data_IF_228884369199
#
_entry.id   IF_228884369199
#
_cell.length_a   1.000
_cell.length_b   1.000
_cell.length_c   1.000
_cell.angle_alpha   90.00
_cell.angle_beta   90.00
_cell.angle_gamma   90.00
#
_symmetry.space_group_name_H-M   'P 1'
#
loop_
_entity.id
_entity.type
_entity.pdbx_description
1 polymer ?
#
# COMPACT_ATOMS: atom_id res chain seq x y z
N UNK A 1 27.60 -3.67 5.26
CA UNK A 1 27.57 -2.06 5.59
C UNK A 1 26.22 -1.80 6.01
N UNK A 2 25.63 -0.97 7.16
CA UNK A 2 24.43 -0.72 7.35
C UNK A 2 24.43 0.64 6.80
N UNK A 3 23.32 1.21 5.79
CA UNK A 3 22.88 2.64 5.77
C UNK A 3 21.77 2.67 6.33
N UNK A 4 21.83 3.95 6.48
CA UNK A 4 20.15 4.25 7.12
C UNK A 4 19.52 5.25 5.90
N UNK A 5 18.21 5.33 5.93
CA UNK A 5 17.64 6.63 5.02
C UNK A 5 16.88 6.96 6.01
N UNK A 6 16.74 8.75 5.80
CA UNK A 6 16.12 9.91 6.67
C UNK A 6 14.56 9.32 5.69
N UNK A 7 13.36 9.35 6.79
CA UNK A 7 12.17 9.29 6.20
C UNK A 7 11.87 10.73 6.28
N UNK A 8 10.74 10.88 5.07
CA UNK A 8 10.10 12.84 5.54
C UNK A 8 9.11 12.68 6.52
N UNK A 9 8.64 11.51 6.80
CA UNK A 9 7.72 11.71 8.00
C UNK A 9 8.32 10.59 9.16
N UNK A 10 8.05 11.11 10.39
CA UNK A 10 8.89 10.44 11.73
C UNK A 10 8.27 8.84 11.30
N UNK A 11 8.79 7.66 11.63
CA UNK A 11 8.40 6.34 11.20
C UNK A 11 7.82 6.14 12.07
N UNK A 12 6.53 5.53 12.39
CA UNK A 12 5.84 4.94 13.20
C UNK A 12 5.30 3.48 13.24
N UNK A 13 4.32 2.75 12.42
CA UNK A 13 4.35 1.86 11.68
C UNK A 13 4.34 1.71 9.90
N UNK A 14 5.89 0.63 9.86
CA UNK A 14 6.26 0.44 8.58
C UNK A 14 5.89 -0.53 7.54
N UNK A 15 5.73 -0.40 6.31
CA UNK A 15 5.44 -1.86 5.57
C UNK A 15 6.87 -1.35 4.40
N UNK A 16 7.42 -2.37 3.79
CA UNK A 16 8.41 -2.40 2.69
C UNK A 16 7.82 -3.15 1.88
N UNK A 17 7.72 -2.54 0.59
CA UNK A 17 8.02 -3.54 -0.59
C UNK A 17 8.56 -2.72 -1.90
N UNK A 18 8.58 -3.71 -2.72
CA UNK A 18 9.59 -3.40 -3.71
C UNK A 18 8.75 -3.36 -4.99
N UNK A 19 8.66 -2.62 -5.74
CA UNK A 19 7.98 -2.20 -7.07
C UNK A 19 8.46 -1.15 -7.86
N UNK A 20 8.22 -0.88 -9.36
CA UNK A 20 8.76 -0.09 -10.43
C UNK A 20 10.54 0.25 -10.38
N UNK A 21 11.52 -0.23 -9.93
CA UNK A 21 12.75 -0.41 -9.84
C UNK A 21 13.06 0.54 -8.38
N UNK A 22 12.03 0.38 -7.24
CA UNK A 22 12.19 1.42 -5.87
C UNK A 22 11.82 0.81 -4.34
N UNK A 23 11.68 0.40 -3.36
CA UNK A 23 11.38 0.33 -2.10
C UNK A 23 10.37 1.59 -2.00
N UNK A 24 8.74 1.05 -1.71
CA UNK A 24 7.86 2.00 -1.54
C UNK A 24 7.97 1.36 -0.10
N UNK A 25 7.59 2.46 0.80
CA UNK A 25 7.06 2.50 2.01
C UNK A 25 6.08 3.23 2.81
N UNK A 26 5.23 2.59 3.16
CA UNK A 26 3.82 2.96 3.91
C UNK A 26 3.97 3.18 5.30
N UNK A 27 3.64 4.73 5.94
CA UNK A 27 3.51 4.78 6.99
C UNK A 27 1.92 5.17 7.25
N UNK A 28 1.37 4.20 7.76
CA UNK A 28 -0.09 4.67 7.80
C UNK A 28 -0.24 5.69 9.27
N UNK A 29 -0.50 5.57 9.91
CA UNK A 29 -0.24 6.04 11.36
C UNK A 29 -0.25 7.84 10.63
N UNK A 30 0.32 8.33 9.55
CA UNK A 30 0.75 9.07 8.91
C UNK A 30 -0.01 9.15 7.97
N UNK A 31 -0.92 8.66 8.19
CA UNK A 31 -1.46 8.28 6.13
C UNK A 31 -0.32 8.42 4.93
N UNK A 32 1.35 7.87 5.03
CA UNK A 32 2.34 8.65 4.11
C UNK A 32 2.46 7.19 2.91
N UNK A 33 2.48 7.62 1.95
CA UNK A 33 3.24 6.78 1.27
C UNK A 33 4.41 7.50 0.79
N UNK A 34 5.58 6.98 0.85
CA UNK A 34 7.19 7.12 0.30
C UNK A 34 7.90 6.11 -0.39
N UNK A 35 8.43 7.05 -1.73
CA UNK A 35 9.39 5.96 -2.61
C UNK A 35 10.83 6.37 -2.30
N UNK A 36 11.33 5.42 -2.21
CA UNK A 36 12.94 5.53 -1.89
C UNK A 36 13.51 4.85 -3.09
N UNK A 37 14.42 5.82 -3.17
CA UNK A 37 15.57 5.47 -4.38
C UNK A 37 16.72 4.22 -4.06
N UNK A 38 16.87 3.12 -4.39
CA UNK A 38 17.55 2.31 -3.69
C UNK A 38 18.93 2.57 -3.75
N UNK A 39 19.31 3.11 -4.56
CA UNK A 39 21.14 3.46 -5.10
C UNK A 39 21.33 4.33 -4.34
N UNK A 40 20.45 5.42 -4.12
CA UNK A 40 20.83 7.02 -3.69
C UNK A 40 20.57 7.20 -2.80
N UNK A 41 19.70 6.04 -1.72
CA UNK A 41 18.63 6.73 -0.32
C UNK A 41 17.86 7.37 -0.54
N UNK A 42 17.66 8.68 -1.89
CA UNK A 42 16.67 9.45 -1.73
C UNK A 42 14.93 9.01 -1.47
N UNK A 43 14.65 9.50 -0.25
CA UNK A 43 13.32 9.16 0.01
C UNK A 43 12.11 10.33 -0.35
N UNK A 44 11.18 10.33 -0.80
CA UNK A 44 10.52 11.03 -1.23
C UNK A 44 8.79 10.89 -1.21
N UNK A 45 8.30 12.05 -0.09
CA UNK A 45 6.63 11.68 0.06
C UNK A 45 5.94 12.25 -0.82
N UNK A 46 5.16 11.42 -1.44
CA UNK A 46 3.58 11.21 -2.03
C UNK A 46 2.75 12.50 -1.45
N UNK A 47 1.72 13.05 -2.21
CA UNK A 47 0.87 14.06 -2.17
C UNK A 47 -0.62 13.22 -1.50
N UNK A 48 -0.51 11.71 -2.22
CA UNK A 48 -1.99 11.48 -1.68
C UNK A 48 -1.49 10.98 -0.27
N UNK A 49 -2.61 10.76 0.46
CA UNK A 49 -2.74 10.49 2.12
C UNK A 49 -3.82 9.26 1.66
N UNK A 50 -2.97 8.42 2.58
CA UNK A 50 -3.78 6.99 2.54
C UNK A 50 -4.71 7.44 4.10
N UNK A 51 -6.19 6.98 3.97
CA UNK A 51 -6.97 7.10 5.34
C UNK A 51 -6.21 6.53 6.48
N UNK A 52 -6.08 7.00 7.72
CA UNK A 52 -5.73 5.99 8.95
C UNK A 52 -6.67 4.93 8.84
N UNK A 53 -6.42 3.61 8.94
CA UNK A 53 -7.03 2.52 9.67
C UNK A 53 -6.58 2.64 11.22
N UNK A 54 -7.99 1.98 12.08
CA UNK A 54 -7.80 2.30 13.91
C UNK A 54 -6.92 0.80 14.17
N UNK A 55 -6.14 0.50 13.12
CA UNK A 55 -5.10 -1.19 13.85
C UNK A 55 -4.47 -1.73 12.78
N UNK A 56 -4.59 -1.94 11.59
CA UNK A 56 -3.63 -2.30 10.97
C UNK A 56 -3.55 -2.33 9.09
N UNK A 57 -2.51 -2.74 8.62
CA UNK A 57 -1.89 -1.98 7.39
C UNK A 57 -0.98 -3.18 6.40
N UNK A 58 -1.90 -2.83 5.18
CA UNK A 58 -0.54 -3.49 4.13
C UNK A 58 -0.92 -2.92 2.89
N UNK A 59 0.12 -2.92 2.06
CA UNK A 59 0.49 -2.88 0.99
C UNK A 59 1.30 -4.13 -0.22
N UNK A 60 0.99 -3.38 -1.16
CA UNK A 60 1.23 -5.02 -2.69
C UNK A 60 1.46 -4.03 -3.89
N UNK A 61 2.74 -3.93 -4.09
CA UNK A 61 2.41 -3.91 -6.23
C UNK A 61 1.51 -4.96 -6.98
N UNK A 62 0.76 -3.76 -7.93
CA UNK A 62 0.08 -4.92 -8.65
C UNK A 62 0.84 -5.87 -9.61
N UNK A 63 0.43 -6.85 -9.81
CA UNK A 63 0.87 -7.88 -10.61
C UNK A 63 0.62 -7.72 -12.32
N UNK A 64 -0.48 -6.97 -12.83
CA UNK A 64 -0.97 -6.47 -13.68
C UNK A 64 0.32 -5.82 -14.41
N UNK A 65 1.11 -6.28 -15.63
CA UNK A 65 2.33 -5.82 -16.25
C UNK A 65 1.64 -4.90 -17.12
N UNK A 66 0.87 -4.50 -17.33
CA UNK A 66 0.07 -3.37 -18.00
C UNK A 66 0.26 -1.92 -17.21
N UNK A 67 0.38 -2.27 -16.29
CA UNK A 67 -0.62 -1.23 -14.74
C UNK A 67 1.21 -1.16 -14.22
N UNK A 68 2.13 -0.37 -14.30
CA UNK A 68 3.35 -0.17 -14.28
C UNK A 68 3.09 1.36 -12.90
N UNK A 69 3.37 1.33 -11.61
CA UNK A 69 3.53 1.89 -10.78
C UNK A 69 2.27 1.78 -9.75
N UNK A 70 1.52 0.79 -9.93
CA UNK A 70 -0.03 0.74 -9.43
C UNK A 70 0.30 0.10 -7.91
N UNK A 71 0.26 1.02 -7.01
CA UNK A 71 0.08 0.12 -5.41
C UNK A 71 -1.27 -0.27 -4.93
N UNK A 72 -1.72 -1.34 -4.36
CA UNK A 72 -2.76 -1.66 -3.58
C UNK A 72 -2.67 -1.24 -1.98
N UNK A 73 -3.35 -0.72 -1.36
CA UNK A 73 -3.21 -0.07 -0.63
C UNK A 73 -4.48 -0.38 1.09
N UNK A 74 -3.83 -1.00 1.57
CA UNK A 74 -4.75 -0.94 2.42
C UNK A 74 -4.99 0.87 3.03
N UNK A 75 -6.19 1.00 3.06
CA UNK A 75 -6.97 2.56 3.51
C UNK A 75 -7.83 2.70 4.46
N UNK A 76 -7.87 3.03 5.69
CA UNK A 76 -9.40 2.93 6.36
C UNK A 76 -9.26 1.41 7.07
N UNK A 77 -10.54 0.87 7.64
CA UNK A 77 -10.67 -0.36 8.25
C UNK A 77 -11.62 -1.05 7.26
N UNK A 78 -11.76 -0.63 6.19
CA UNK A 78 -13.10 -1.22 5.09
C UNK A 78 -12.90 -0.90 3.67
N UNK A 79 -11.23 -0.57 3.49
CA UNK A 79 -10.95 -0.35 2.25
C UNK A 79 -10.01 -1.05 1.71
N UNK A 80 -9.49 -1.06 0.41
CA UNK A 80 -8.31 -1.12 -0.56
C UNK A 80 -8.23 -0.19 -1.80
N UNK A 81 -7.31 0.53 -1.79
CA UNK A 81 -7.27 1.62 -2.94
C UNK A 81 -5.86 1.49 -3.71
N UNK A 82 -6.68 1.69 -4.67
CA UNK A 82 -5.77 1.05 -6.16
C UNK A 82 -5.25 2.95 -6.07
N UNK A 83 -3.55 2.93 -6.19
CA UNK A 83 -2.58 4.20 -6.01
C UNK A 83 -1.63 4.53 -6.95
N UNK A 84 -2.10 5.57 -7.88
CA UNK A 84 -1.28 5.38 -8.99
C UNK A 84 -0.24 6.51 -8.60
N UNK A 85 0.90 5.68 -8.81
CA UNK A 85 2.31 6.68 -7.51
C UNK A 85 3.19 7.68 -8.95
N UNK A 86 3.01 7.36 -10.06
CA UNK A 86 3.34 8.20 -11.16
C UNK A 86 2.29 9.12 -11.19
N UNK A 87 1.30 9.30 -11.05
CA UNK A 87 0.29 10.44 -11.27
C UNK A 87 -0.11 11.04 -10.32
N UNK A 88 0.18 10.39 -8.60
CA UNK A 88 -0.19 10.50 -7.31
C UNK A 88 -1.05 10.90 -7.38
N UNK A 89 -2.12 10.00 -7.92
CA UNK A 89 -3.49 9.60 -7.41
C UNK A 89 -4.01 8.36 -6.94
N UNK A 90 -5.26 8.62 -6.62
CA UNK A 90 -5.89 7.19 -6.14
C UNK A 90 -6.86 6.55 -7.18
N UNK A 91 -6.85 6.01 -7.95
CA UNK A 91 -7.69 5.56 -9.15
C UNK A 91 -8.81 4.48 -8.76
N UNK A 92 -9.04 3.89 -7.79
CA UNK A 92 -9.71 3.08 -7.68
C UNK A 92 -9.59 2.52 -5.57
N UNK A 93 -11.18 2.68 -5.63
CA UNK A 93 -11.61 2.49 -4.24
C UNK A 93 -12.44 0.95 -4.14
N UNK A 94 -11.98 -0.06 -3.09
CA UNK A 94 -12.55 -1.24 -3.49
C UNK A 94 -12.80 -1.36 -1.56
N UNK A 95 -14.01 -1.59 -1.90
CA UNK A 95 -14.63 -1.86 -0.07
C UNK A 95 -14.34 -3.11 0.13
N UNK A 96 -13.99 -3.71 1.35
CA UNK A 96 -14.34 -5.08 1.72
C UNK A 96 -14.85 -5.09 3.18
N UNK A 97 -14.89 -6.10 3.28
CA UNK A 97 -15.62 -6.48 5.03
C UNK A 97 -14.96 -5.81 5.83
N UNK A 98 -15.88 -4.82 6.73
CA UNK A 98 -15.53 -4.05 7.77
C UNK A 98 -14.56 -5.37 8.66
N UNK A 99 -13.34 -5.03 9.17
CA UNK A 99 -12.63 -5.72 9.95
C UNK A 99 -11.10 -5.35 10.79
N UNK A 100 -10.86 -4.13 10.60
CA UNK A 100 -9.72 -3.28 11.41
C UNK A 100 -8.62 -3.73 10.92
N UNK A 101 -8.04 -3.74 9.07
CA UNK A 101 -7.15 -3.73 8.67
C UNK A 101 -6.50 -5.57 8.06
N UNK A 102 -5.13 -5.64 8.24
CA UNK A 102 -5.32 -6.65 7.38
C UNK A 102 -3.92 -6.64 6.37
N UNK A 103 -3.55 -7.85 5.71
CA UNK A 103 -3.10 -7.18 4.14
C UNK A 103 -3.74 -7.81 3.49
N UNK A 104 -2.63 -7.30 2.38
CA UNK A 104 -3.15 -7.08 0.72
C UNK A 104 -2.00 -7.80 -0.30
N UNK A 105 -3.10 -8.58 -1.13
CA UNK A 105 -1.99 -9.32 -2.23
C UNK A 105 -3.04 -9.52 -3.40
N UNK A 106 -2.32 -9.05 -4.68
CA UNK A 106 -2.76 -9.11 -6.06
C UNK A 106 -2.44 -10.51 -6.35
N UNK A 107 -2.95 -11.42 -6.82
CA UNK A 107 -3.03 -12.90 -7.76
C UNK A 107 -3.45 -12.91 -8.68
N UNK A 108 -2.93 -12.58 -10.02
CA UNK A 108 -3.63 -12.71 -11.31
C UNK A 108 -4.75 -11.27 -10.94
N UNK A 109 -5.60 -11.73 -11.75
CA UNK A 109 -6.84 -11.05 -11.66
C UNK A 109 -7.45 -10.98 -10.04
N UNK A 110 -7.36 -11.26 -8.83
CA UNK A 110 -7.81 -11.56 -7.85
C UNK A 110 -6.96 -10.76 -6.86
N UNK A 111 -8.01 -9.70 -5.62
CA UNK A 111 -7.16 -9.50 -4.39
C UNK A 111 -7.55 -10.39 -3.12
N UNK A 112 -6.36 -10.43 -2.49
CA UNK A 112 -6.62 -11.48 -1.64
C UNK A 112 -6.29 -10.28 -0.39
N UNK A 113 -7.58 -9.93 0.45
CA UNK A 113 -7.67 -9.65 2.02
C UNK A 113 -7.54 -10.00 2.92
N UNK A 114 -6.74 -9.75 3.73
CA UNK A 114 -6.89 -10.84 5.46
C UNK A 114 -8.23 -9.47 5.95
N UNK A 115 -8.30 -10.20 7.41
CA UNK A 115 -9.41 -9.45 8.09
C UNK A 115 -8.79 -9.83 9.77
N UNK A 116 -8.56 -8.66 10.62
CA UNK A 116 -8.42 -9.35 11.88
C UNK A 116 -9.84 -9.68 12.52
N UNK A 117 -10.47 -8.47 12.27
CA UNK A 117 -12.23 -8.58 13.00
C UNK A 117 -13.05 -9.79 12.52
N UNK A 118 -13.15 -10.59 11.12
CA UNK A 118 -13.87 -11.61 10.70
C UNK A 118 -12.95 -13.30 10.55
N UNK A 119 -11.99 -12.46 10.96
CA UNK A 119 -11.31 -13.88 10.94
C UNK A 119 -11.16 -14.73 9.54
N UNK A 120 -10.68 -13.69 8.58
CA UNK A 120 -11.46 -14.45 6.82
C UNK A 120 -10.50 -13.13 6.26
N UNK A 121 -10.06 -14.51 5.00
CA UNK A 121 -9.55 -13.69 3.93
C UNK A 121 -10.27 -13.81 2.55
N UNK A 122 -10.39 -12.08 2.44
CA UNK A 122 -11.44 -12.04 1.32
C UNK A 122 -10.84 -11.89 -0.27
N UNK A 123 -11.35 -12.85 -1.14
CA UNK A 123 -11.34 -12.82 -2.48
C UNK A 123 -12.19 -12.22 -3.30
N UNK A 124 -11.66 -11.16 -3.78
CA UNK A 124 -11.85 -10.05 -4.81
C UNK A 124 -11.50 -10.17 -6.62
N UNK A 125 -12.93 -10.47 -7.46
CA UNK A 125 -12.21 -10.19 -8.52
C UNK A 125 -12.22 -8.57 -9.18
N UNK A 126 -10.77 -8.41 -10.24
CA UNK A 126 -10.42 -7.45 -10.43
C UNK A 126 -10.98 -7.23 -12.11
N UNK A 127 -11.55 -8.18 -12.03
CA UNK A 127 -11.95 -8.11 -13.69
C UNK A 127 -13.49 -7.35 -14.00
N UNK A 128 -13.94 -6.69 -14.66
CA UNK A 128 -15.18 -6.54 -15.11
C UNK A 128 -16.26 -6.35 -13.73
#
# INVERSE_FOLDING_TARGET
MVAAVPMPVPPDSGYLISHDDAVWYTDPVHGALVRIDPDTGEARLLESRIEQPQEYWGIAASSAPEMPGKLWVRSGDSEVWLVDTRRDAVERRIRVAEGGGGDVLQVGDELWVSSFATDEVEVIGLGG
#
